data_IF_621558658517
#
_entry.id   IF_621558658517
#
_cell.length_a   1.000
_cell.length_b   1.000
_cell.length_c   1.000
_cell.angle_alpha   90.00
_cell.angle_beta   90.00
_cell.angle_gamma   90.00
#
_symmetry.space_group_name_H-M   'P 1'
#
loop_
_entity.id
_entity.type
_entity.pdbx_description
1 polymer ?
#
# COMPACT_ATOMS: atom_id res chain seq x y z
N UNK A 1 -17.84 10.78 30.68
CA UNK A 1 -16.72 9.21 30.13
C UNK A 1 -17.77 9.46 29.39
N UNK A 2 -18.53 9.55 28.54
CA UNK A 2 -19.35 9.28 27.21
C UNK A 2 -18.48 10.06 26.15
N UNK A 3 -17.90 11.51 26.32
CA UNK A 3 -17.71 12.33 25.31
C UNK A 3 -16.07 11.88 24.68
N UNK A 4 -15.63 11.18 25.45
CA UNK A 4 -13.88 10.53 25.70
C UNK A 4 -14.19 9.00 24.69
N UNK A 5 -14.97 8.56 24.95
CA UNK A 5 -14.92 7.27 24.10
C UNK A 5 -15.43 8.02 22.75
N UNK A 6 -16.23 8.44 22.59
CA UNK A 6 -16.72 8.84 21.21
C UNK A 6 -15.53 9.51 20.20
N UNK A 7 -14.41 10.31 20.65
CA UNK A 7 -13.31 10.52 20.27
C UNK A 7 -12.42 10.05 19.94
N UNK A 8 -12.65 8.49 20.55
CA UNK A 8 -11.12 6.92 20.33
C UNK A 8 -11.78 6.19 19.51
N UNK A 9 -13.09 6.33 19.15
CA UNK A 9 -13.42 5.77 18.07
C UNK A 9 -13.08 5.85 16.74
N UNK A 10 -13.00 7.22 16.69
CA UNK A 10 -13.35 7.71 15.32
C UNK A 10 -12.00 7.92 14.46
N UNK A 11 -10.50 7.30 14.99
CA UNK A 11 -9.59 6.85 14.04
C UNK A 11 -9.83 5.77 13.59
N UNK A 12 -9.79 4.78 13.98
CA UNK A 12 -9.98 3.40 14.11
C UNK A 12 -11.08 3.22 12.34
N UNK A 13 -12.10 3.67 12.73
CA UNK A 13 -13.29 3.62 11.69
C UNK A 13 -12.79 4.88 10.20
N UNK A 14 -11.97 5.40 10.37
CA UNK A 14 -11.46 5.88 9.03
C UNK A 14 -10.66 5.04 7.89
N UNK A 15 -9.10 4.78 8.23
CA UNK A 15 -8.77 3.73 7.11
C UNK A 15 -9.01 2.58 7.05
N UNK A 16 -9.59 1.52 7.91
CA UNK A 16 -10.40 0.63 8.32
C UNK A 16 -12.02 0.48 7.42
N UNK A 17 -12.52 1.87 7.46
CA UNK A 17 -14.42 2.24 6.80
C UNK A 17 -13.65 2.70 5.89
N UNK A 18 -12.76 3.48 5.48
CA UNK A 18 -12.66 4.37 3.79
C UNK A 18 -12.47 2.69 3.01
N UNK A 19 -11.72 1.26 3.89
CA UNK A 19 -11.38 0.53 2.93
C UNK A 19 -12.76 -0.61 3.18
N UNK A 20 -13.26 -0.86 3.64
CA UNK A 20 -14.76 -1.51 4.49
C UNK A 20 -16.28 -0.67 4.28
N UNK A 21 -16.40 0.43 3.93
CA UNK A 21 -17.13 1.03 4.71
C UNK A 21 -18.00 1.65 3.20
N UNK A 22 -17.08 1.58 2.06
CA UNK A 22 -17.43 1.80 0.90
C UNK A 22 -18.75 1.15 0.27
N UNK A 23 -18.82 0.13 0.82
CA UNK A 23 -19.98 -0.67 0.99
C UNK A 23 -21.19 -0.43 2.28
N UNK A 24 -20.29 0.23 3.03
CA UNK A 24 -21.66 0.02 4.38
C UNK A 24 -22.21 1.40 4.76
N UNK A 25 -21.56 2.83 4.09
CA UNK A 25 -22.63 4.18 4.46
C UNK A 25 -23.62 4.24 3.86
N UNK A 26 -24.51 3.48 3.33
CA UNK A 26 -26.15 3.54 2.65
C UNK A 26 -27.16 2.38 3.61
N UNK A 27 -28.14 2.81 4.59
CA UNK A 27 -28.32 1.48 5.26
C UNK A 27 -29.10 1.06 4.42
N UNK A 28 -29.52 0.85 3.27
CA UNK A 28 -30.79 0.33 2.39
C UNK A 28 -29.69 -0.74 1.06
N UNK A 29 -28.96 -0.26 1.03
CA UNK A 29 -27.32 -0.48 -0.19
C UNK A 29 -26.61 -1.91 1.00
N UNK A 30 -26.35 -1.04 1.77
CA UNK A 30 -25.38 -1.94 2.91
C UNK A 30 -26.14 -4.03 3.03
N UNK A 31 -27.11 -3.85 3.40
CA UNK A 31 -28.46 -5.07 3.57
C UNK A 31 -28.54 -5.96 2.45
N UNK A 32 -28.43 -5.15 1.40
CA UNK A 32 -28.35 -5.95 0.33
C UNK A 32 -27.08 -6.12 -0.10
N UNK A 33 -25.90 -5.47 0.03
CA UNK A 33 -24.98 -5.49 -0.35
C UNK A 33 -24.07 -6.80 0.57
N UNK A 34 -24.55 -6.94 1.70
CA UNK A 34 -23.98 -8.35 2.39
C UNK A 34 -24.50 -9.20 1.92
N UNK A 35 -26.34 -9.08 1.67
CA UNK A 35 -26.88 -10.50 1.31
C UNK A 35 -26.32 -10.87 -0.39
N UNK A 36 -26.03 -10.19 -1.03
CA UNK A 36 -25.34 -9.83 -2.24
C UNK A 36 -23.62 -10.43 -2.14
N UNK A 37 -23.20 -10.43 -0.91
CA UNK A 37 -21.85 -10.67 -0.68
C UNK A 37 -21.88 -11.85 -0.33
N UNK A 38 -23.09 -12.23 0.52
CA UNK A 38 -23.09 -14.01 1.16
C UNK A 38 -23.68 -14.41 0.25
N UNK A 39 -24.59 -14.56 -0.74
CA UNK A 39 -25.46 -15.46 -1.57
C UNK A 39 -23.85 -15.50 -2.69
N UNK A 40 -23.16 -14.33 -3.13
CA UNK A 40 -21.87 -14.27 -4.10
C UNK A 40 -20.62 -15.65 -3.41
N UNK A 41 -20.63 -15.26 -2.29
CA UNK A 41 -19.66 -16.20 -1.48
C UNK A 41 -20.47 -17.87 -1.40
N UNK A 42 -21.14 -17.67 -0.95
CA UNK A 42 -22.43 -19.06 -0.96
C UNK A 42 -22.19 -20.00 -2.41
N UNK A 43 -22.27 -19.12 -3.66
CA UNK A 43 -22.19 -19.87 -5.06
C UNK A 43 -20.62 -19.96 -5.45
N UNK A 44 -19.71 -19.34 -4.56
CA UNK A 44 -18.03 -19.15 -4.91
C UNK A 44 -17.89 -20.62 -4.19
N UNK A 45 -17.80 -20.55 -2.96
CA UNK A 45 -17.41 -21.50 -2.37
C UNK A 45 -18.48 -22.82 -2.53
N UNK A 46 -19.29 -22.93 -3.00
CA UNK A 46 -20.10 -24.23 -3.66
C UNK A 46 -19.78 -24.89 -4.77
N UNK A 47 -18.89 -23.80 -5.70
CA UNK A 47 -18.89 -24.22 -6.68
C UNK A 47 -17.67 -24.52 -7.14
N UNK A 48 -16.82 -24.18 -6.28
CA UNK A 48 -15.32 -23.96 -6.38
C UNK A 48 -14.41 -25.17 -5.19
N UNK A 49 -13.42 -26.24 -5.42
CA UNK A 49 -13.04 -26.98 -4.20
C UNK A 49 -11.95 -25.90 -3.67
N UNK A 50 -11.77 -26.57 -2.52
CA UNK A 50 -10.47 -25.49 -1.77
C UNK A 50 -9.52 -25.37 -1.94
N UNK A 51 -8.80 -26.66 -2.88
CA UNK A 51 -7.96 -26.44 -3.82
C UNK A 51 -7.93 -25.45 -4.69
N UNK A 52 -8.87 -25.29 -5.60
CA UNK A 52 -8.77 -24.28 -6.59
C UNK A 52 -9.26 -22.69 -5.54
N UNK A 53 -9.78 -22.41 -4.73
CA UNK A 53 -10.01 -21.29 -3.80
C UNK A 53 -8.68 -20.79 -3.30
N UNK A 54 -7.68 -21.83 -2.76
CA UNK A 54 -6.41 -21.46 -2.17
C UNK A 54 -5.76 -21.08 -3.32
N UNK A 55 -5.66 -21.63 -4.44
CA UNK A 55 -4.84 -21.11 -5.60
C UNK A 55 -5.51 -19.84 -6.50
N UNK A 56 -6.59 -19.68 -7.07
CA UNK A 56 -7.17 -18.72 -7.60
C UNK A 56 -7.33 -17.51 -7.16
N UNK A 57 -8.05 -17.17 -5.80
CA UNK A 57 -8.06 -16.39 -4.76
C UNK A 57 -6.71 -15.87 -4.31
N UNK A 58 -5.59 -16.27 -4.24
CA UNK A 58 -4.58 -15.41 -3.85
C UNK A 58 -3.77 -15.16 -4.76
N UNK A 59 -3.87 -15.53 -6.24
CA UNK A 59 -3.09 -15.01 -7.48
C UNK A 59 -4.09 -14.59 -7.95
N UNK A 60 -5.04 -14.11 -7.96
CA UNK A 60 -5.79 -12.80 -8.45
C UNK A 60 -6.00 -11.48 -7.82
N UNK A 61 -5.42 -11.79 -6.00
CA UNK A 61 -5.18 -11.14 -5.38
C UNK A 61 -3.82 -9.97 -5.83
N UNK A 62 -2.91 -11.67 -5.53
CA UNK A 62 -1.36 -11.01 -5.79
C UNK A 62 -1.18 -10.28 -6.86
N UNK A 63 -2.28 -10.83 -8.10
CA UNK A 63 -1.93 -9.88 -9.63
C UNK A 63 -2.12 -8.79 -9.85
N UNK A 64 -3.46 -8.34 -8.85
CA UNK A 64 -4.46 -7.45 -8.79
C UNK A 64 -3.81 -6.15 -7.99
N UNK A 65 -3.23 -6.70 -6.72
CA UNK A 65 -3.20 -5.79 -5.69
C UNK A 65 -1.91 -5.82 -5.90
N UNK A 66 -0.77 -6.15 -6.28
CA UNK A 66 0.57 -6.50 -6.15
C UNK A 66 1.43 -6.48 -7.37
N UNK A 67 1.22 -7.49 -8.31
CA UNK A 67 2.06 -7.51 -9.75
C UNK A 67 1.39 -5.80 -10.51
N UNK A 68 0.63 -5.84 -10.96
CA UNK A 68 -0.15 -5.24 -11.71
C UNK A 68 0.03 -3.45 -11.04
N UNK A 69 -0.15 -2.87 -10.11
CA UNK A 69 0.16 -1.78 -9.38
C UNK A 69 2.06 -1.81 -9.61
N UNK A 70 2.40 -2.92 -8.98
CA UNK A 70 3.59 -2.31 -9.22
C UNK A 70 4.55 -2.13 -10.84
N UNK A 71 3.80 -3.02 -11.16
CA UNK A 71 4.24 -2.84 -13.24
C UNK A 71 4.14 -1.40 -13.37
N UNK A 72 2.78 -0.47 -12.92
CA UNK A 72 2.35 0.62 -13.30
C UNK A 72 3.53 1.56 -12.91
N UNK A 73 3.72 1.32 -11.43
CA UNK A 73 4.81 2.08 -10.79
C UNK A 73 6.18 1.99 -11.59
N UNK A 74 6.21 0.72 -12.07
CA UNK A 74 7.59 0.63 -12.48
C UNK A 74 7.90 0.96 -13.96
N UNK A 75 6.53 1.04 -14.95
CA UNK A 75 6.44 1.96 -16.01
C UNK A 75 6.36 3.37 -15.66
N UNK A 76 5.97 3.89 -15.14
CA UNK A 76 6.14 5.34 -14.44
C UNK A 76 7.41 5.59 -14.65
N UNK A 77 8.11 5.57 -13.64
CA UNK A 77 9.60 5.68 -13.41
C UNK A 77 10.12 5.45 -14.73
N UNK A 78 10.18 4.89 -15.85
CA UNK A 78 10.52 4.25 -16.83
C UNK A 78 10.10 5.48 -17.94
N UNK A 79 8.82 5.59 -18.34
CA UNK A 79 8.24 6.47 -18.73
C UNK A 79 8.26 7.46 -18.81
N UNK A 80 8.63 8.38 -17.62
CA UNK A 80 7.87 9.95 -17.32
C UNK A 80 9.35 9.98 -15.70
N UNK A 81 10.97 10.05 -16.50
CA UNK A 81 11.54 9.80 -15.28
C UNK A 81 11.51 11.27 -14.47
N UNK A 82 11.28 12.35 -15.40
CA UNK A 82 11.41 13.83 -14.41
C UNK A 82 10.19 14.01 -13.76
N UNK A 83 8.77 13.30 -13.81
CA UNK A 83 8.11 13.31 -12.68
C UNK A 83 8.29 12.38 -11.74
N UNK A 84 8.63 11.21 -12.05
CA UNK A 84 9.21 10.10 -10.62
C UNK A 84 9.62 10.72 -9.97
N UNK A 85 11.19 11.34 -10.34
CA UNK A 85 11.84 11.96 -9.49
C UNK A 85 11.44 13.17 -8.67
N UNK A 86 10.43 13.74 -8.98
CA UNK A 86 9.62 14.66 -7.84
C UNK A 86 9.19 14.36 -7.20
N UNK A 87 8.48 12.89 -6.99
CA UNK A 87 7.63 11.90 -6.09
C UNK A 87 8.13 11.40 -5.50
N UNK A 88 9.71 11.22 -5.74
CA UNK A 88 10.12 10.04 -5.05
C UNK A 88 11.25 10.16 -4.08
N UNK A 89 10.93 10.12 -2.86
CA UNK A 89 11.96 10.02 -1.61
C UNK A 89 13.47 10.43 -2.26
N UNK A 90 13.96 9.35 -2.89
CA UNK A 90 15.08 9.30 -3.13
C UNK A 90 15.61 10.00 -4.51
N UNK A 91 14.84 10.75 -4.91
CA UNK A 91 14.80 11.50 -6.35
C UNK A 91 15.94 10.56 -7.50
N UNK A 92 16.61 11.37 -8.17
CA UNK A 92 17.31 10.32 -9.42
C UNK A 92 17.76 8.77 -8.91
N UNK A 93 18.34 8.50 -7.50
CA UNK A 93 18.66 7.60 -7.53
C UNK A 93 17.37 6.80 -7.12
N UNK A 94 16.08 7.06 -6.95
CA UNK A 94 15.03 6.20 -6.80
C UNK A 94 14.53 5.70 -8.23
N UNK A 95 15.08 5.98 -8.87
CA UNK A 95 15.04 5.29 -10.39
C UNK A 95 15.23 3.96 -10.62
N UNK A 96 14.70 3.36 -11.16
CA UNK A 96 15.45 1.44 -10.99
C UNK A 96 16.35 1.37 -12.28
N UNK A 97 16.26 1.95 -13.36
CA UNK A 97 17.21 1.90 -14.20
C UNK A 97 18.55 2.61 -13.91
N UNK A 98 18.72 3.76 -13.05
CA UNK A 98 19.54 4.40 -12.46
C UNK A 98 20.50 3.76 -11.66
N UNK A 99 20.09 2.66 -11.04
CA UNK A 99 20.99 1.83 -10.19
C UNK A 99 21.43 0.65 -11.15
N UNK A 100 22.78 0.54 -9.87
CA UNK A 100 23.93 0.02 -10.30
C UNK A 100 23.28 -1.56 -11.31
N UNK A 101 23.90 -1.70 -12.78
CA UNK A 101 22.85 -2.84 -13.67
C UNK A 101 21.56 -2.76 -14.33
N UNK A 102 21.71 -1.33 -14.29
CA UNK A 102 20.47 -0.32 -15.10
C UNK A 102 19.42 -1.87 -15.33
N UNK A 103 18.68 -1.79 -16.46
CA UNK A 103 18.03 -2.47 -17.35
C UNK A 103 17.94 -3.90 -16.90
N UNK A 104 18.87 -4.46 -17.22
CA UNK A 104 19.13 -6.05 -17.05
C UNK A 104 19.11 -6.67 -14.78
N UNK A 105 19.42 -5.64 -14.43
CA UNK A 105 18.92 -5.36 -12.93
C UNK A 105 17.53 -5.65 -12.40
N UNK A 106 16.80 -4.41 -13.44
CA UNK A 106 15.71 -4.22 -12.94
C UNK A 106 14.39 -5.55 -13.69
N UNK A 107 15.32 -5.91 -14.72
CA UNK A 107 14.25 -7.51 -15.54
C UNK A 107 14.32 -8.17 -14.43
N UNK A 108 15.86 -8.96 -13.81
CA UNK A 108 16.10 -9.78 -12.67
C UNK A 108 15.18 -9.75 -11.86
N UNK A 109 15.04 -8.40 -11.04
CA UNK A 109 14.26 -8.06 -9.83
C UNK A 109 12.71 -8.16 -10.12
N UNK A 110 12.20 -7.92 -11.55
CA UNK A 110 10.68 -8.11 -12.10
C UNK A 110 10.82 -9.56 -11.77
N UNK A 111 11.56 -10.34 -12.98
CA UNK A 111 10.92 -11.71 -13.29
C UNK A 111 11.36 -12.35 -11.91
N UNK A 112 12.09 -12.72 -10.73
CA UNK A 112 12.01 -13.34 -9.72
C UNK A 112 11.06 -12.58 -8.57
N UNK A 113 10.47 -11.57 -8.41
CA UNK A 113 9.42 -11.21 -7.82
C UNK A 113 8.53 -11.58 -8.06
N UNK A 114 7.94 -11.81 -9.58
CA UNK A 114 6.72 -12.48 -9.96
C UNK A 114 6.83 -14.28 -9.79
N UNK A 115 8.41 -14.43 -10.01
CA UNK A 115 8.62 -15.63 -9.55
C UNK A 115 8.31 -16.57 -8.41
N UNK A 116 8.76 -15.52 -7.08
CA UNK A 116 8.41 -15.66 -5.53
C UNK A 116 7.42 -16.08 -5.30
N UNK A 117 6.08 -14.17 -5.93
CA UNK A 117 5.06 -14.46 -6.11
C UNK A 117 4.13 -15.76 -6.54
N UNK A 118 4.53 -16.23 -7.58
CA UNK A 118 4.17 -17.88 -8.02
C UNK A 118 4.51 -18.42 -7.13
N UNK A 119 5.93 -19.07 -6.85
CA UNK A 119 5.79 -20.04 -6.05
C UNK A 119 5.51 -20.37 -4.67
N UNK A 120 4.93 -18.99 -4.22
CA UNK A 120 4.50 -19.09 -2.69
C UNK A 120 3.32 -19.22 -3.04
N UNK A 121 2.32 -18.66 -3.97
CA UNK A 121 0.88 -19.32 -4.29
C UNK A 121 0.74 -21.29 -4.79
N UNK A 122 1.98 -21.48 -5.26
CA UNK A 122 2.03 -22.50 -5.63
C UNK A 122 1.79 -23.72 -4.77
N UNK A 123 3.35 -23.07 -3.73
CA UNK A 123 3.65 -23.90 -2.66
C UNK A 123 2.21 -24.17 -1.58
N UNK A 124 1.72 -22.64 -1.66
CA UNK A 124 -0.10 -22.52 -1.15
C UNK A 124 -0.59 -23.82 -1.42
N UNK A 125 -0.90 -23.86 -2.29
CA UNK A 125 -1.84 -24.76 -3.29
C UNK A 125 -1.42 -25.83 -3.27
N UNK A 126 0.01 -26.28 -3.00
CA UNK A 126 1.06 -27.72 -2.82
C UNK A 126 0.62 -27.97 -1.58
N UNK A 127 0.56 -27.56 -0.43
CA UNK A 127 0.60 -27.56 0.54
C UNK A 127 -0.79 -28.49 0.93
N UNK A 128 -2.09 -27.48 0.37
CA UNK A 128 -3.34 -27.88 0.76
C UNK A 128 -3.90 -29.28 -0.46
N UNK A 129 -3.19 -29.52 -1.65
CA UNK A 129 -3.61 -30.81 -2.25
C UNK A 129 -2.84 -31.66 -1.62
N UNK A 130 -1.81 -31.27 -0.59
CA UNK A 130 -1.14 -32.98 -0.03
C UNK A 130 -2.26 -33.30 0.92
N UNK A 131 -2.86 -32.29 1.63
CA UNK A 131 -3.69 -32.06 3.09
C UNK A 131 -4.87 -33.01 2.66
N UNK A 132 -5.73 -32.27 1.60
CA UNK A 132 -6.80 -32.59 1.46
C UNK A 132 -6.92 -34.05 0.46
N UNK A 133 -6.18 -34.06 -0.76
CA UNK A 133 -6.01 -35.20 -1.93
C UNK A 133 -5.55 -36.77 -1.27
N UNK A 134 -4.08 -35.97 -0.94
CA UNK A 134 -2.72 -36.95 -0.12
C UNK A 134 -3.50 -37.78 1.08
N UNK A 135 -3.43 -37.05 1.98
CA UNK A 135 -3.77 -37.16 3.00
C UNK A 135 -4.92 -37.70 3.89
N UNK A 136 -6.15 -37.12 2.52
CA UNK A 136 -7.18 -37.14 3.05
C UNK A 136 -8.09 -36.35 3.78
N UNK A 137 -6.89 -34.89 4.24
CA UNK A 137 -7.60 -34.61 5.88
C UNK A 137 -8.34 -33.15 5.43
N UNK A 138 -9.12 -32.75 6.08
CA UNK A 138 -9.47 -31.57 6.21
C UNK A 138 -9.04 -30.24 5.73
N UNK A 139 -9.11 -29.23 4.85
CA UNK A 139 -8.21 -28.14 4.48
C UNK A 139 -8.32 -27.09 5.54
N UNK A 140 -6.66 -26.76 5.35
CA UNK A 140 -5.46 -26.33 6.85
C UNK A 140 -6.77 -25.07 6.99
N UNK A 141 -7.44 -24.07 6.06
CA UNK A 141 -8.04 -22.89 6.15
C UNK A 141 -9.60 -23.32 6.11
N UNK A 142 -10.57 -22.66 7.06
CA UNK A 142 -11.63 -22.83 6.99
C UNK A 142 -12.76 -22.28 6.02
N UNK A 143 -13.27 -22.82 5.24
CA UNK A 143 -14.14 -22.96 3.94
C UNK A 143 -15.66 -22.50 4.00
N UNK A 144 -15.57 -23.20 4.87
CA UNK A 144 -17.49 -23.40 5.21
C UNK A 144 -17.75 -22.65 6.35
N UNK A 145 -18.23 -21.93 6.88
CA UNK A 145 -18.49 -21.25 7.95
C UNK A 145 -19.44 -22.58 8.87
N UNK A 146 -20.42 -21.64 9.91
CA UNK A 146 -21.15 -22.75 10.89
C UNK A 146 -21.65 -23.66 9.98
N UNK A 147 -22.03 -24.84 10.73
CA UNK A 147 -22.62 -25.95 10.25
C UNK A 147 -24.15 -25.72 10.51
N UNK A 148 -25.10 -24.57 10.99
CA UNK A 148 -26.18 -23.79 11.15
C UNK A 148 -26.51 -22.45 10.08
N UNK A 149 -27.27 -22.40 9.11
CA UNK A 149 -27.32 -21.29 8.48
C UNK A 149 -27.25 -21.23 7.20
N UNK A 150 -28.04 -20.21 6.45
CA UNK A 150 -27.48 -19.84 4.68
C UNK A 150 -26.46 -18.75 4.93
N UNK A 151 -25.37 -18.89 6.21
CA UNK A 151 -24.50 -17.91 6.45
C UNK A 151 -23.07 -18.76 6.30
N UNK A 152 -22.81 -18.51 4.63
CA UNK A 152 -21.64 -19.28 4.70
C UNK A 152 -20.46 -18.13 4.99
N UNK A 153 -20.89 -16.93 5.23
CA UNK A 153 -19.90 -15.53 5.54
C UNK A 153 -19.50 -16.04 7.34
N UNK A 154 -18.37 -15.79 7.87
CA UNK A 154 -17.71 -15.82 8.58
C UNK A 154 -18.33 -14.78 9.59
N UNK A 155 -18.48 -14.96 11.03
CA UNK A 155 -18.61 -13.79 11.86
C UNK A 155 -18.13 -12.89 11.58
N UNK A 156 -18.66 -11.52 11.21
CA UNK A 156 -17.22 -9.90 11.22
C UNK A 156 -16.62 -10.11 12.26
N UNK A 157 -17.03 -10.27 13.36
CA UNK A 157 -16.25 -10.01 14.69
C UNK A 157 -15.16 -11.20 15.04
N UNK A 158 -15.62 -12.30 14.43
CA UNK A 158 -14.24 -13.20 14.36
C UNK A 158 -13.16 -12.79 13.27
N UNK A 159 -13.85 -12.67 11.97
CA UNK A 159 -12.76 -12.04 11.18
C UNK A 159 -11.81 -10.78 11.60
N UNK A 160 -12.32 -9.86 12.14
CA UNK A 160 -11.42 -8.89 12.88
C UNK A 160 -10.60 -9.18 13.72
N UNK A 161 -11.23 -10.27 14.80
CA UNK A 161 -9.80 -10.89 16.22
C UNK A 161 -9.08 -11.61 15.12
N UNK A 162 -9.61 -12.79 13.85
CA UNK A 162 -8.38 -13.51 13.06
C UNK A 162 -7.55 -12.10 12.77
N UNK A 163 -7.85 -11.57 11.77
CA UNK A 163 -7.22 -10.13 11.47
C UNK A 163 -6.41 -9.63 12.06
N UNK A 164 -6.66 -9.16 12.86
CA UNK A 164 -5.81 -8.50 13.97
C UNK A 164 -4.83 -9.85 14.50
N UNK A 165 -5.05 -10.48 14.95
CA UNK A 165 -3.99 -11.48 15.64
C UNK A 165 -3.11 -12.03 14.31
N UNK A 166 -3.57 -12.01 13.27
CA UNK A 166 -2.68 -12.49 11.57
C UNK A 166 -1.82 -11.21 11.70
N UNK A 167 -2.48 -10.07 12.01
CA UNK A 167 -1.43 -9.33 11.07
C UNK A 167 -0.06 -9.06 12.64
N UNK A 168 -0.34 -9.26 13.91
CA UNK A 168 0.17 -9.20 14.96
C UNK A 168 1.40 -10.14 14.53
N UNK A 169 0.83 -11.55 14.15
CA UNK A 169 1.79 -12.78 14.32
C UNK A 169 2.57 -12.43 13.18
N UNK A 170 1.85 -11.76 12.08
CA UNK A 170 3.06 -12.19 10.56
C UNK A 170 3.96 -11.47 10.91
N UNK A 171 3.67 -9.65 11.46
CA UNK A 171 5.02 -9.20 11.91
C UNK A 171 6.08 -9.14 13.08
N UNK A 172 5.58 -10.20 13.82
CA UNK A 172 6.45 -10.67 15.23
C UNK A 172 7.05 -12.09 14.05
N UNK A 173 6.85 -12.97 13.89
CA UNK A 173 7.70 -13.97 12.88
C UNK A 173 8.37 -13.43 11.97
N UNK A 174 7.48 -12.27 10.89
CA UNK A 174 8.80 -11.93 10.24
C UNK A 174 9.87 -10.51 10.62
N UNK A 175 10.09 -10.09 11.90
CA UNK A 175 10.71 -9.45 12.33
C UNK A 175 11.90 -10.90 13.08
N UNK A 176 11.69 -11.64 13.88
CA UNK A 176 12.97 -13.03 14.18
C UNK A 176 13.17 -13.38 13.42
N UNK A 177 12.77 -13.81 12.15
CA UNK A 177 13.09 -14.23 10.93
C UNK A 177 13.93 -13.21 10.67
N UNK A 178 13.85 -12.02 9.83
CA UNK A 178 14.36 -10.61 9.43
C UNK A 178 15.79 -10.85 10.35
N UNK A 179 15.59 -10.26 11.41
CA UNK A 179 16.92 -10.33 12.19
C UNK A 179 18.10 -11.02 12.93
N UNK A 180 17.10 -12.46 12.93
CA UNK A 180 17.96 -13.37 13.46
C UNK A 180 18.35 -14.54 12.81
N UNK A 181 17.48 -14.67 11.69
CA UNK A 181 17.99 -15.68 10.42
C UNK A 181 18.85 -14.90 9.41
N UNK A 182 18.22 -14.28 8.90
CA UNK A 182 18.32 -13.33 7.67
C UNK A 182 19.36 -12.22 7.62
N UNK A 183 19.54 -11.43 9.00
CA UNK A 183 20.51 -10.40 9.50
C UNK A 183 21.74 -11.21 10.60
N UNK A 184 21.11 -12.31 11.16
CA UNK A 184 22.34 -13.14 11.66
C UNK A 184 23.51 -12.94 11.59
N UNK A 185 24.64 -12.87 11.90
CA UNK A 185 25.89 -13.24 11.65
C UNK A 185 26.48 -15.08 11.62
N UNK A 186 25.52 -15.60 12.41
CA UNK A 186 25.92 -17.25 12.46
C UNK A 186 24.65 -17.68 11.89
N UNK A 187 23.80 -16.82 10.81
CA UNK A 187 22.61 -17.04 9.83
C UNK A 187 23.15 -17.69 8.98
N UNK A 188 24.58 -18.29 8.53
CA UNK A 188 25.07 -19.06 7.29
C UNK A 188 24.52 -18.87 6.40
N UNK A 189 23.90 -19.88 5.18
CA UNK A 189 23.67 -19.64 3.76
C UNK A 189 22.35 -18.39 3.56
N UNK A 190 21.81 -18.46 4.72
CA UNK A 190 20.53 -17.59 4.41
C UNK A 190 20.84 -16.15 4.60
N UNK A 191 21.22 -15.94 5.67
CA UNK A 191 22.46 -14.66 5.82
C UNK A 191 23.06 -14.27 4.66
N UNK A 192 23.71 -15.10 3.78
CA UNK A 192 24.68 -14.82 2.69
C UNK A 192 23.76 -14.43 1.64
N UNK A 193 22.46 -15.51 1.47
CA UNK A 193 22.02 -15.16 0.55
C UNK A 193 20.56 -14.23 0.38
N UNK A 194 20.11 -13.77 1.58
CA UNK A 194 19.59 -12.50 1.86
C UNK A 194 20.16 -11.14 1.43
N UNK A 195 21.52 -11.31 2.10
CA UNK A 195 22.46 -10.17 1.60
C UNK A 195 22.67 -9.93 0.25
N UNK A 196 23.13 -10.91 -0.20
CA UNK A 196 23.25 -10.88 -1.82
C UNK A 196 22.31 -10.68 -2.88
N UNK A 197 21.35 -11.14 -2.29
CA UNK A 197 19.82 -11.37 -3.60
C UNK A 197 18.92 -10.01 -2.90
N UNK A 198 18.40 -9.79 -2.04
CA UNK A 198 17.62 -8.40 -1.39
C UNK A 198 18.63 -7.35 -1.49
N UNK A 199 19.94 -7.20 -0.47
CA UNK A 199 20.43 -6.52 -0.52
C UNK A 199 21.62 -6.17 -1.57
N UNK A 200 21.12 -6.48 -2.88
CA UNK A 200 21.62 -5.81 -4.23
C UNK A 200 21.30 -5.07 -4.58
N UNK A 201 20.28 -4.43 -3.98
CA UNK A 201 18.96 -3.29 -4.27
C UNK A 201 19.16 -2.50 -2.90
N UNK A 202 19.85 -1.40 -3.30
CA UNK A 202 20.29 0.17 -2.22
C UNK A 202 19.04 0.94 -2.26
N UNK A 203 18.14 1.03 -2.86
CA UNK A 203 17.24 2.19 -2.73
C UNK A 203 15.71 0.86 -3.26
N UNK A 204 15.50 0.40 -2.55
CA UNK A 204 13.52 -0.20 -3.43
C UNK A 204 12.86 0.87 -4.70
N UNK A 205 12.20 -0.69 -5.05
CA UNK A 205 10.96 0.11 -5.98
C UNK A 205 9.55 -1.20 -5.84
N UNK A 206 8.94 -0.93 -6.08
CA UNK A 206 7.77 -2.20 -5.49
C UNK A 206 7.79 -3.13 -5.83
N UNK A 207 8.68 -4.09 -6.95
CA UNK A 207 9.25 -5.41 -7.42
C UNK A 207 10.00 -5.84 -6.40
N UNK A 208 10.81 -4.89 -5.50
CA UNK A 208 12.01 -5.83 -4.72
C UNK A 208 11.15 -5.60 -3.34
N UNK A 209 10.30 -5.79 -3.00
CA UNK A 209 9.32 -6.61 -2.28
C UNK A 209 9.09 -7.69 -1.74
N UNK A 210 9.24 -8.42 -3.15
CA UNK A 210 8.79 -9.57 -3.70
C UNK A 210 10.26 -10.48 -4.11
N UNK A 211 11.78 -9.57 -4.33
CA UNK A 211 12.49 -9.79 -4.66
C UNK A 211 13.72 -10.66 -3.60
N UNK A 212 13.70 -11.58 -3.86
CA UNK A 212 14.79 -12.24 -2.76
C UNK A 212 15.15 -13.87 -3.25
N UNK A 213 16.40 -14.27 -2.89
CA UNK A 213 16.65 -15.80 -3.38
C UNK A 213 15.34 -16.92 -2.65
N UNK A 214 14.45 -17.27 -3.45
CA UNK A 214 13.52 -18.30 -3.44
C UNK A 214 13.34 -18.38 -1.76
N UNK A 215 14.13 -18.96 -1.47
CA UNK A 215 14.21 -19.72 0.53
C UNK A 215 13.89 -18.65 1.43
N UNK A 216 14.61 -17.54 0.85
CA UNK A 216 14.80 -16.61 1.84
C UNK A 216 13.20 -15.60 1.70
N UNK A 217 12.70 -15.62 0.66
CA UNK A 217 11.21 -14.94 0.47
C UNK A 217 10.23 -15.86 0.95
N UNK A 218 10.49 -17.17 0.82
CA UNK A 218 9.45 -18.32 2.09
C UNK A 218 9.59 -17.97 3.50
N UNK A 219 10.64 -17.70 3.44
CA UNK A 219 11.19 -17.55 5.01
C UNK A 219 10.41 -16.51 5.53
N UNK A 220 10.65 -15.05 5.03
CA UNK A 220 10.48 -13.79 5.23
C UNK A 220 8.77 -13.38 4.98
N UNK A 221 8.58 -13.98 3.94
CA UNK A 221 6.91 -13.22 3.42
C UNK A 221 5.64 -14.14 3.27
N UNK A 222 6.26 -15.34 2.83
CA UNK A 222 5.05 -16.58 3.02
C UNK A 222 4.95 -17.26 4.34
N UNK A 223 5.81 -17.86 5.12
CA UNK A 223 5.55 -18.72 6.10
C UNK A 223 5.24 -17.36 7.42
N UNK A 224 5.31 -16.24 7.29
CA UNK A 224 4.72 -15.43 8.53
C UNK A 224 3.36 -14.95 7.89
N UNK A 225 2.40 -15.30 7.09
CA UNK A 225 1.87 -15.01 6.75
C UNK A 225 0.62 -16.38 6.75
N UNK A 226 1.37 -17.02 6.30
CA UNK A 226 0.03 -18.54 6.08
C UNK A 226 0.73 -19.36 7.11
N UNK A 227 1.56 -19.16 7.66
CA UNK A 227 1.56 -19.85 9.62
C UNK A 227 0.65 -19.76 10.16
N UNK A 228 0.67 -17.99 10.34
CA UNK A 228 -0.31 -17.44 11.33
C UNK A 228 -2.03 -17.74 10.63
N UNK A 229 -1.87 -18.25 9.79
CA UNK A 229 -3.23 -18.28 9.36
C UNK A 229 -4.05 -19.50 9.40
N UNK A 230 -3.09 -20.79 9.26
CA UNK A 230 -3.55 -22.01 9.33
C UNK A 230 -3.65 -22.57 10.95
N UNK A 231 -2.44 -21.66 11.50
CA UNK A 231 -2.35 -22.05 13.57
C UNK A 231 -3.62 -21.53 14.26
N UNK A 232 -4.31 -20.52 13.62
CA UNK A 232 -5.79 -20.11 13.94
C UNK A 232 -6.77 -20.55 13.52
N UNK A 233 -6.62 -21.88 12.03
CA UNK A 233 -7.42 -21.93 11.63
C UNK A 233 -8.81 -21.08 10.80
N UNK A 234 -8.04 -19.91 10.42
CA UNK A 234 -8.55 -18.81 9.66
C UNK A 234 -9.85 -19.22 8.91
N UNK A 235 -10.91 -18.22 8.59
CA UNK A 235 -11.60 -18.72 7.52
C UNK A 235 -10.76 -18.03 6.39
N UNK A 236 -11.35 -18.60 5.28
CA UNK A 236 -10.27 -18.20 3.86
C UNK A 236 -10.48 -16.49 3.41
N UNK A 237 -11.41 -16.60 3.83
CA UNK A 237 -12.13 -14.70 3.54
C UNK A 237 -11.45 -13.86 3.91
N UNK A 238 -10.99 -14.17 5.97
CA UNK A 238 -10.29 -13.06 6.51
C UNK A 238 -9.03 -13.22 5.90
N UNK A 239 -8.47 -14.77 5.58
CA UNK A 239 -6.57 -14.78 4.95
C UNK A 239 -6.49 -14.49 3.69
N UNK A 240 -7.66 -14.16 2.81
CA UNK A 240 -7.75 -13.22 1.38
C UNK A 240 -7.29 -11.76 1.48
N UNK A 241 -8.09 -11.09 2.84
CA UNK A 241 -8.40 -10.05 2.89
C UNK A 241 -6.99 -9.20 3.70
N UNK A 242 -6.29 -10.59 4.89
CA UNK A 242 -5.07 -9.67 5.27
C UNK A 242 -3.86 -10.34 3.89
N UNK A 243 -3.68 -11.27 2.90
CA UNK A 243 -3.00 -11.43 1.40
C UNK A 243 -3.46 -10.03 0.93
N UNK A 244 -4.36 -9.22 0.82
CA UNK A 244 -4.94 -7.97 -0.04
C UNK A 244 -4.56 -7.29 0.41
N UNK A 245 -4.52 -6.89 1.74
CA UNK A 245 -3.61 -5.97 3.33
C UNK A 245 -2.15 -5.60 2.62
N UNK A 246 -1.43 -6.69 3.04
CA UNK A 246 0.06 -6.81 2.67
C UNK A 246 0.50 -7.21 1.18
N UNK A 247 -0.02 -7.38 0.23
CA UNK A 247 -0.05 -6.91 -1.33
C UNK A 247 0.18 -5.60 -1.03
N UNK A 248 -1.06 -4.81 -0.97
CA UNK A 248 -1.09 -3.14 -1.01
C UNK A 248 0.46 -2.14 -0.24
N UNK A 249 0.25 -3.27 1.13
CA UNK A 249 1.47 -2.75 1.56
C UNK A 249 2.76 -3.11 0.90
N UNK A 250 3.13 -4.03 0.45
CA UNK A 250 4.09 -4.26 -0.36
C UNK A 250 4.32 -3.51 -1.41
N UNK A 251 3.29 -3.37 -2.20
CA UNK A 251 3.57 -2.48 -3.36
C UNK A 251 3.89 -1.18 -2.95
N UNK A 252 3.24 -0.37 -1.72
CA UNK A 252 3.56 1.37 -1.54
C UNK A 252 4.50 1.46 -0.60
N UNK A 253 5.02 0.55 0.13
CA UNK A 253 6.04 0.62 0.98
C UNK A 253 7.04 0.42 0.53
N UNK A 254 7.35 -0.33 -0.82
CA UNK A 254 8.54 -0.04 -1.59
C UNK A 254 8.60 0.20 -2.58
N UNK A 255 7.33 1.25 -3.08
CA UNK A 255 7.17 2.06 -4.22
C UNK A 255 8.55 2.99 -4.19
N UNK A 256 8.61 3.45 -3.21
CA UNK A 256 9.59 4.82 -3.21
C UNK A 256 9.16 6.45 -3.41
N UNK A 257 8.05 5.95 -3.44
CA UNK A 257 7.19 7.68 -3.73
C UNK A 257 6.88 8.30 -2.14
N UNK A 258 6.76 9.48 -1.84
CA UNK A 258 6.45 9.99 -1.01
C UNK A 258 5.25 10.87 -0.61
N UNK A 259 4.27 10.60 -1.93
CA UNK A 259 3.09 10.81 -1.48
C UNK A 259 2.14 9.63 -2.10
N UNK A 260 2.12 8.83 -0.69
CA UNK A 260 0.79 7.39 -0.38
C UNK A 260 -0.20 8.03 -0.47
N UNK A 261 -1.54 6.95 -0.45
CA UNK A 261 -2.86 7.20 -0.56
C UNK A 261 -3.42 7.57 1.53
N UNK A 262 -2.16 6.83 1.93
CA UNK A 262 -2.22 7.45 3.42
C UNK A 262 -1.15 8.19 4.02
N UNK A 263 -0.93 9.13 4.36
CA UNK A 263 0.16 9.93 3.66
C UNK A 263 1.04 9.78 5.20
N UNK A 264 0.68 9.77 6.44
CA UNK A 264 2.27 9.40 7.61
C UNK A 264 2.12 8.71 7.97
N UNK A 265 1.32 7.09 8.31
CA UNK A 265 2.01 5.77 8.37
C UNK A 265 2.38 4.98 7.95
N UNK A 266 1.86 5.14 6.10
CA UNK A 266 2.57 3.96 5.16
C UNK A 266 3.51 5.15 4.82
N UNK A 267 3.73 6.13 4.75
CA UNK A 267 5.00 7.18 4.28
C UNK A 267 6.25 6.71 5.71
N UNK A 268 5.72 6.61 7.11
CA UNK A 268 6.76 5.83 7.63
C UNK A 268 7.20 4.61 8.02
N UNK A 269 6.52 3.82 7.45
CA UNK A 269 6.78 2.63 6.93
C UNK A 269 7.76 2.61 5.59
N UNK A 270 7.27 3.66 4.64
CA UNK A 270 8.06 3.44 3.45
C UNK A 270 9.62 3.98 3.98
N UNK A 271 10.01 4.86 4.49
CA UNK A 271 11.10 5.92 4.78
C UNK A 271 11.86 4.60 6.05
N UNK A 272 11.21 3.56 6.70
CA UNK A 272 11.62 2.83 7.48
C UNK A 272 12.45 1.67 6.74
N UNK A 273 11.44 1.41 5.82
CA UNK A 273 11.85 0.37 4.56
C UNK A 273 13.08 0.29 3.55
N UNK A 274 13.15 1.88 3.40
CA UNK A 274 14.14 2.45 2.49
C UNK A 274 15.32 3.03 3.28
N UNK A 275 15.17 3.24 4.86
CA UNK A 275 16.82 3.11 5.46
C UNK A 275 17.35 1.83 5.78
N UNK A 276 15.97 0.44 6.19
CA UNK A 276 16.55 -0.83 6.02
C UNK A 276 17.59 -1.31 4.60
N UNK A 277 17.22 -1.04 3.46
CA UNK A 277 18.29 -1.08 2.70
C UNK A 277 18.92 0.04 2.20
N UNK A 278 18.87 0.93 2.47
CA UNK A 278 20.04 2.07 2.23
C UNK A 278 21.32 1.48 3.21
N UNK A 279 20.93 1.07 4.69
CA UNK A 279 22.00 0.24 5.71
C UNK A 279 22.49 -0.76 5.87
N UNK A 280 21.82 -1.87 4.16
CA UNK A 280 21.93 -2.93 4.34
C UNK A 280 21.77 -3.77 5.17
N UNK A 281 20.49 -3.36 6.37
CA UNK A 281 20.56 -3.80 7.04
C UNK A 281 20.78 -3.57 8.32
N UNK A 282 21.17 -2.81 9.05
CA UNK A 282 21.70 -2.36 10.17
C UNK A 282 20.10 -2.51 11.26
N UNK A 283 19.12 -1.95 10.86
CA UNK A 283 18.45 -2.07 11.80
C UNK A 283 16.68 -1.89 10.88
N UNK A 284 15.50 -1.31 11.42
CA UNK A 284 14.35 -1.55 10.73
C UNK A 284 13.81 -2.73 10.16
N UNK A 285 13.72 -3.76 11.20
CA UNK A 285 13.87 -5.02 10.42
C UNK A 285 12.40 -5.54 10.12
N UNK A 286 11.33 -4.72 10.83
CA UNK A 286 10.08 -4.51 11.10
C UNK A 286 9.07 -3.98 9.89
N UNK A 287 8.38 -4.38 9.19
CA UNK A 287 7.81 -3.13 8.45
C UNK A 287 6.60 -2.15 9.16
N UNK A 288 5.87 -2.97 10.87
CA UNK A 288 5.53 -1.71 11.30
C UNK A 288 6.78 -0.73 12.19
N UNK A 289 7.83 -1.42 12.20
CA UNK A 289 8.53 -0.84 13.14
C UNK A 289 8.19 -0.11 14.69
N UNK A 290 7.63 -1.17 14.99
CA UNK A 290 6.77 -1.90 16.49
C UNK A 290 7.70 -2.55 17.15
N UNK A 291 8.10 -3.27 16.63
CA UNK A 291 9.09 -3.96 16.99
C UNK A 291 10.53 -3.49 16.89
N UNK A 292 11.20 -3.12 16.25
CA UNK A 292 11.93 -2.23 16.07
C UNK A 292 12.47 -1.43 17.21
N UNK A 293 11.46 -0.38 17.55
CA UNK A 293 11.31 0.43 18.50
C UNK A 293 11.32 -0.64 19.45
N UNK A 294 10.41 -0.95 20.06
CA UNK A 294 11.15 -2.56 21.36
C UNK A 294 11.84 -2.69 21.77
N UNK A 295 12.79 -2.91 20.21
CA UNK A 295 14.07 -3.49 20.53
C UNK A 295 15.18 -3.15 20.46
N UNK A 296 15.25 -1.46 20.34
CA UNK A 296 16.00 -0.40 20.02
C UNK A 296 17.07 -0.61 18.28
N UNK A 297 16.09 -1.60 17.42
CA UNK A 297 16.44 -1.84 16.15
C UNK A 297 16.14 -0.58 15.16
N UNK A 298 15.56 0.48 15.68
CA UNK A 298 14.82 1.81 14.98
C UNK A 298 16.01 2.41 14.34
N UNK A 299 16.02 2.89 12.91
CA UNK A 299 16.63 3.47 11.84
C UNK A 299 16.10 4.68 11.66
N UNK A 300 16.79 5.55 11.66
CA UNK A 300 16.43 7.11 12.06
C UNK A 300 14.86 7.53 12.91
N UNK A 301 13.46 7.83 12.19
CA UNK A 301 12.08 8.54 12.87
C UNK A 301 11.72 7.30 13.41
N UNK A 302 10.88 6.96 14.62
CA UNK A 302 10.28 6.16 15.27
C UNK A 302 9.05 5.92 14.96
N UNK A 303 8.16 4.55 15.21
CA UNK A 303 6.74 4.97 14.83
C UNK A 303 6.19 5.65 16.32
N UNK A 304 6.76 5.63 17.34
CA UNK A 304 5.79 6.86 18.36
C UNK A 304 5.74 8.30 17.75
N UNK A 305 6.63 8.53 16.62
CA UNK A 305 6.88 9.92 15.72
C UNK A 305 6.10 10.35 14.69
N UNK A 306 6.04 9.14 14.08
CA UNK A 306 5.25 8.93 12.86
C UNK A 306 3.31 8.69 13.55
N UNK A 307 3.33 8.38 14.33
CA UNK A 307 2.01 8.09 15.14
C UNK A 307 1.55 9.36 15.89
N UNK A 308 2.44 10.51 16.36
CA UNK A 308 2.46 12.09 17.12
C UNK A 308 1.78 12.45 15.98
N UNK A 309 2.84 12.26 14.83
CA UNK A 309 2.68 13.32 13.39
C UNK A 309 0.94 12.93 13.00
N UNK A 310 0.68 11.92 12.43
CA UNK A 310 -0.90 11.83 12.18
C UNK A 310 -2.21 11.84 13.14
N UNK A 311 -1.56 11.61 14.44
CA UNK A 311 -2.78 12.24 15.84
C UNK A 311 -2.59 13.69 15.37
N UNK A 312 -1.42 14.55 14.86
CA UNK A 312 -1.49 15.89 14.92
C UNK A 312 -2.33 16.58 13.57
N UNK A 313 -1.67 15.95 12.52
CA UNK A 313 -2.26 16.05 11.09
C UNK A 313 -4.04 16.06 11.39
N UNK A 314 -4.45 14.55 11.87
CA UNK A 314 -5.86 15.06 11.87
C UNK A 314 -6.47 15.64 13.10
N UNK A 315 -5.72 16.29 13.87
CA UNK A 315 -6.34 17.13 14.52
C UNK A 315 -6.21 18.51 14.20
N UNK A 316 -5.81 18.86 13.19
CA UNK A 316 -5.61 20.10 12.15
C UNK A 316 -6.67 19.70 11.20
N UNK A 317 -6.65 18.87 10.17
CA UNK A 317 -7.41 18.18 9.79
C UNK A 317 -9.34 18.38 9.99
N UNK A 318 -9.41 17.88 11.60
CA UNK A 318 -10.55 18.41 12.28
C UNK A 318 -10.71 19.70 12.20
N UNK A 319 -10.30 20.50 13.02
CA UNK A 319 -10.05 21.93 13.11
C UNK A 319 -10.32 22.88 12.27
N UNK A 320 -9.79 22.60 11.09
CA UNK A 320 -10.06 22.82 9.28
C UNK A 320 -11.12 22.73 9.02
N UNK A 321 -11.98 21.73 8.99
CA UNK A 321 -13.17 21.20 8.60
C UNK A 321 -14.37 21.86 9.67
N UNK A 322 -14.37 21.98 10.47
CA UNK A 322 -15.27 22.59 11.59
C UNK A 322 -15.66 24.18 11.69
N UNK A 323 -13.92 24.69 11.12
CA UNK A 323 -14.18 26.00 10.88
C UNK A 323 -14.84 26.58 9.07
N UNK A 324 -14.66 25.59 8.65
CA UNK A 324 -15.50 25.53 7.58
C UNK A 324 -16.60 25.36 7.14
N UNK A 325 -17.01 24.54 8.34
CA UNK A 325 -18.41 23.98 8.70
C UNK A 325 -18.98 25.68 9.36
N UNK A 326 -18.81 26.07 10.15
CA UNK A 326 -18.96 26.72 10.59
C UNK A 326 -18.83 28.57 9.85
N UNK A 327 -18.00 28.61 9.06
CA UNK A 327 -18.29 29.17 8.02
C UNK A 327 -19.32 29.34 7.29
N UNK A 328 -19.47 27.85 6.49
CA UNK A 328 -20.51 27.30 5.42
C UNK A 328 -22.39 28.00 6.19
N UNK A 329 -22.66 27.18 7.58
CA UNK A 329 -23.43 27.31 8.66
C UNK A 329 -23.58 29.25 8.32
N UNK A 330 -22.64 29.76 8.66
CA UNK A 330 -22.73 31.57 8.97
C UNK A 330 -23.19 32.11 7.84
N UNK A 331 -22.85 31.57 6.02
CA UNK A 331 -23.23 32.10 5.17
C UNK A 331 -24.39 31.85 4.94
N UNK A 332 -25.00 30.54 5.29
CA UNK A 332 -26.20 29.92 5.01
C UNK A 332 -27.30 30.77 5.75
N UNK A 333 -27.05 30.93 6.93
CA UNK A 333 -27.45 32.17 7.94
C UNK A 333 -28.02 33.51 7.20
N UNK A 334 -26.39 33.79 6.76
CA UNK A 334 -26.93 35.04 6.22
C UNK A 334 -27.54 35.17 5.20
N UNK A 335 -27.30 34.58 4.36
CA UNK A 335 -28.60 33.56 3.09
C UNK A 335 -29.77 33.73 3.37
N UNK A 336 -30.24 32.67 4.32
CA UNK A 336 -31.41 32.67 4.84
C UNK A 336 -32.32 34.58 5.50
N UNK A 337 -31.23 35.15 5.86
CA UNK A 337 -31.45 36.54 6.49
C UNK A 337 -31.99 37.49 5.23
N UNK A 338 -31.49 37.50 4.72
CA UNK A 338 -31.37 38.24 3.22
C UNK A 338 -32.65 37.92 2.63
N UNK A 339 -33.31 36.48 2.44
CA UNK A 339 -34.06 35.67 1.32
C UNK A 339 -35.44 35.87 2.42
N UNK A 340 -35.80 36.36 4.06
CA UNK A 340 -36.22 36.97 4.56
C UNK A 340 -36.81 38.35 4.40
N UNK A 341 -35.75 39.10 4.22
CA UNK A 341 -35.99 40.46 3.68
C UNK A 341 -36.57 40.97 2.63
N UNK A 342 -36.52 40.10 1.64
CA UNK A 342 -37.20 40.64 0.25
C UNK A 342 -38.32 39.65 0.00
N UNK A 343 -39.13 38.93 1.57
CA UNK A 343 -40.73 38.86 1.18
C UNK A 343 -41.31 39.46 1.99
N UNK A 344 -40.80 40.83 2.76
CA UNK A 344 -42.04 41.26 3.31
C UNK A 344 -42.26 43.05 2.74
N UNK A 345 -42.38 42.73 1.29
CA UNK A 345 -42.92 44.12 0.46
C UNK A 345 -44.29 43.62 -0.29
N UNK A 346 -44.86 43.88 0.13
CA UNK A 346 -46.06 44.58 -0.17
C UNK A 346 -47.45 43.90 -1.16
N UNK A 347 -48.20 43.21 -1.23
CA UNK A 347 -49.29 42.37 -2.11
C UNK A 347 -49.98 44.04 -2.13
N UNK A 348 -51.03 44.36 -3.40
CA UNK A 348 -51.85 44.62 -3.44
C UNK A 348 -52.52 43.98 -4.98
N UNK A 349 -54.02 43.69 -4.79
CA UNK A 349 -54.55 42.68 -5.50
C UNK A 349 -55.35 43.51 -6.29
N UNK A 350 -55.64 43.41 -7.92
CA UNK A 350 -56.93 43.71 -8.49
C UNK A 350 -57.23 42.97 -9.60
N UNK A 351 -58.59 42.96 -9.68
CA UNK A 351 -59.44 41.36 -10.16
C UNK A 351 -59.96 42.02 -11.44
N UNK A 352 -60.16 40.57 -12.09
CA UNK A 352 -61.02 40.87 -13.54
C UNK A 352 -60.09 41.11 -14.74
N UNK A 353 -60.51 40.39 -16.13
CA UNK A 353 -61.37 40.14 -17.10
C UNK A 353 -60.99 38.91 -17.98
N UNK A 354 -62.28 37.92 -18.06
CA UNK A 354 -61.88 37.21 -19.24
C UNK A 354 -61.43 37.30 -20.36
N UNK A 355 -60.34 36.91 -21.04
CA UNK A 355 -60.79 36.23 -22.49
C UNK A 355 -60.11 34.95 -23.19
N UNK A 356 -60.86 34.39 -24.11
CA UNK A 356 -60.96 33.59 -25.22
C UNK A 356 -59.65 33.54 -25.92
N UNK A 357 -58.67 32.75 -26.62
CA UNK A 357 -57.86 32.95 -27.60
C UNK A 357 -56.56 31.90 -28.09
N UNK A 358 -56.67 31.36 -28.75
CA UNK A 358 -56.08 30.75 -29.55
C UNK A 358 -54.32 30.73 -30.14
N UNK A 359 -53.31 29.39 -30.03
CA UNK A 359 -52.49 29.23 -31.03
C UNK A 359 -51.75 30.68 -31.73
N UNK A 360 -50.28 30.34 -31.56
CA UNK A 360 -49.31 30.37 -32.34
C UNK A 360 -47.89 29.83 -32.58
N UNK A 361 -47.48 28.81 -32.82
CA UNK A 361 -46.15 28.51 -32.82
C UNK A 361 -44.68 29.50 -33.04
N UNK A 362 -44.04 29.53 -32.53
CA UNK A 362 -42.37 29.33 -33.57
C UNK A 362 -41.38 29.97 -33.40
N UNK A 363 -39.87 29.66 -33.81
CA UNK A 363 -38.59 30.19 -33.83
C UNK A 363 -37.96 30.56 -32.76
N UNK A 364 -37.02 29.85 -32.07
CA UNK A 364 -35.49 29.45 -32.60
C UNK A 364 -34.72 31.28 -33.15
N UNK A 365 -33.21 31.11 -32.56
CA UNK A 365 -32.58 31.95 -32.99
C UNK A 365 -32.21 32.77 -31.71
N UNK A 366 -30.57 32.44 -30.93
CA UNK A 366 -28.93 32.99 -31.83
C UNK A 366 -28.58 33.08 -30.55
N UNK A 367 -26.47 32.77 -30.61
CA UNK A 367 -25.92 32.71 -31.23
C UNK A 367 -24.12 32.24 -30.87
N UNK A 368 -23.56 31.81 -31.25
CA UNK A 368 -21.86 32.04 -31.33
C UNK A 368 -21.53 31.10 -32.87
N UNK A 369 -20.78 31.56 -33.57
CA UNK A 369 -20.17 31.01 -34.54
C UNK A 369 -19.81 31.53 -36.45
N UNK A 370 -18.21 31.84 -36.14
CA UNK A 370 -17.89 31.60 -37.39
C UNK A 370 -17.48 32.91 -37.32
N UNK A 371 -15.95 33.65 -38.45
CA UNK A 371 -15.37 34.08 -39.80
C UNK A 371 -15.32 35.53 -39.94
N UNK A 372 -14.09 35.53 -40.32
CA UNK A 372 -12.81 35.08 -41.32
C UNK A 372 -11.84 36.13 -41.37
N UNK A 373 -11.02 35.48 -42.37
CA UNK A 373 -10.01 36.20 -43.25
C UNK A 373 -9.42 37.78 -43.29
N UNK A 374 -8.52 38.32 -43.22
CA UNK A 374 -7.81 38.28 -44.82
C UNK A 374 -6.34 39.31 -44.57
N UNK A 375 -5.27 39.06 -45.41
CA UNK A 375 -3.88 39.81 -45.85
C UNK A 375 -2.95 40.62 -44.89
N UNK A 376 -1.66 40.46 -45.22
CA UNK A 376 -1.22 39.80 -46.21
C UNK A 376 0.41 40.40 -46.17
N UNK A 377 1.46 39.90 -46.59
CA UNK A 377 3.33 40.43 -47.77
C UNK A 377 3.72 40.87 -46.48
N UNK A 378 5.25 41.04 -46.44
CA UNK A 378 6.12 40.02 -47.46
C UNK A 378 7.58 39.84 -46.74
N UNK A 379 8.37 39.08 -47.64
CA UNK A 379 9.63 39.11 -47.79
C UNK A 379 10.83 39.28 -46.66
N UNK A 380 11.72 38.57 -46.71
CA UNK A 380 12.86 37.76 -47.23
C UNK A 380 14.29 37.71 -47.08
N UNK A 381 14.61 36.34 -48.16
CA UNK A 381 16.51 35.87 -47.49
C UNK A 381 16.79 35.36 -46.83
N UNK A 382 17.30 34.14 -47.04
CA UNK A 382 18.83 33.37 -47.76
C UNK A 382 19.80 33.42 -47.33
N UNK A 383 20.54 32.24 -46.71
CA UNK A 383 21.71 31.49 -47.89
C UNK A 383 21.62 30.32 -47.19
N UNK A 384 21.51 29.13 -47.04
CA UNK A 384 22.49 28.18 -47.97
C UNK A 384 24.04 28.27 -47.41
N UNK A 385 24.98 26.88 -47.51
CA UNK A 385 24.98 25.80 -47.98
C UNK A 385 25.94 24.99 -47.39
N UNK A 386 25.52 23.56 -46.93
CA UNK A 386 26.21 22.69 -47.84
C UNK A 386 28.13 21.56 -47.50
N UNK A 387 28.32 20.92 -47.53
CA UNK A 387 29.84 19.93 -47.74
C UNK A 387 29.51 18.71 -46.96
N UNK A 388 28.87 17.65 -47.64
CA UNK A 388 29.98 16.45 -47.12
C UNK A 388 31.05 15.87 -48.76
N UNK A 389 31.99 14.89 -48.26
CA UNK A 389 31.86 13.48 -48.03
C UNK A 389 32.99 12.76 -47.46
N UNK A 390 33.35 11.83 -46.94
CA UNK A 390 33.79 10.08 -47.86
C UNK A 390 35.21 9.92 -46.86
N UNK A 391 35.06 8.65 -46.91
CA UNK A 391 35.90 7.41 -46.73
C UNK A 391 37.37 7.43 -45.16
N UNK A 392 37.87 6.42 -44.83
CA UNK A 392 37.72 4.42 -44.72
C UNK A 392 38.87 3.85 -43.77
N UNK A 393 38.33 3.08 -43.30
CA UNK A 393 39.49 1.90 -42.72
C UNK A 393 40.68 2.41 -41.44
N UNK A 394 40.08 1.64 -40.94
CA UNK A 394 41.50 0.73 -40.23
C UNK A 394 40.57 0.03 -38.66
N UNK A 395 41.02 -0.74 -38.43
CA UNK A 395 41.34 -1.80 -37.03
C UNK A 395 42.39 -1.56 -36.01
N UNK A 396 42.15 -1.19 -35.09
CA UNK A 396 43.48 -2.05 -33.94
C UNK A 396 42.95 -2.33 -32.29
N UNK A 397 43.15 -3.25 -32.48
CA UNK A 397 43.13 -4.22 -31.04
C UNK A 397 44.12 -3.76 -30.05
N UNK A 398 43.37 -2.88 -29.05
CA UNK A 398 44.51 -2.81 -27.60
C UNK A 398 44.18 -3.12 -25.90
N UNK A 399 44.77 -4.49 -25.93
CA UNK A 399 44.96 -5.19 -24.35
C UNK A 399 44.76 -3.67 -23.55
N UNK A 400 43.94 -3.75 -22.71
CA UNK A 400 44.12 -2.91 -21.07
C UNK A 400 43.93 -3.84 -20.19
N UNK A 401 44.77 -5.34 -19.95
CA UNK A 401 44.87 -5.54 -18.12
C UNK A 401 45.48 -4.56 -17.01
N UNK A 402 45.04 -4.47 -15.70
CA UNK A 402 45.36 -3.32 -15.32
C UNK A 402 46.54 -3.54 -14.06
N UNK A 403 46.97 -2.62 -13.11
CA UNK A 403 48.14 -2.38 -12.39
C UNK A 403 47.37 -1.38 -11.80
N UNK A 404 47.33 -2.20 -9.90
CA UNK A 404 47.32 -1.13 -8.26
C UNK A 404 48.13 -0.25 -8.75
N UNK A 405 47.93 0.65 -7.72
CA UNK A 405 47.30 0.65 -6.29
C UNK A 405 46.92 2.31 -6.00
N UNK A 406 46.52 2.71 -4.69
CA UNK A 406 46.62 3.59 -3.56
C UNK A 406 45.58 3.61 -3.22
N UNK A 407 45.82 3.65 -1.62
CA UNK A 407 44.88 3.44 -0.21
C UNK A 407 43.55 4.43 -0.24
N UNK A 408 42.86 4.41 -0.24
CA UNK A 408 41.64 5.23 0.60
C UNK A 408 41.94 4.87 2.29
N UNK A 409 42.25 5.87 2.64
CA UNK A 409 41.96 5.56 4.08
C UNK A 409 40.48 5.71 4.64
N UNK A 410 40.30 5.06 6.09
CA UNK A 410 39.24 4.99 6.35
C UNK A 410 39.24 5.44 7.84
N UNK A 411 37.89 6.76 7.23
CA UNK A 411 38.02 7.43 8.89
C UNK A 411 37.78 6.09 10.24
N UNK A 412 38.90 5.78 11.09
CA UNK A 412 38.68 5.14 12.39
C UNK A 412 37.67 5.77 13.34
N UNK A 413 36.16 5.35 13.38
CA UNK A 413 35.44 5.79 14.20
C UNK A 413 35.74 4.89 15.48
N UNK A 414 36.52 5.69 16.26
CA UNK A 414 36.36 5.24 18.20
C UNK A 414 35.80 5.58 18.77
N UNK A 415 34.08 4.93 18.72
CA UNK A 415 33.03 5.26 19.80
C UNK A 415 33.07 3.61 20.42
N UNK A 416 33.66 3.37 21.36
CA UNK A 416 33.69 2.30 22.47
C UNK A 416 32.26 2.63 23.35
N UNK A 417 31.36 2.35 22.88
CA UNK A 417 30.01 2.66 23.45
C UNK A 417 29.92 1.24 24.00
N UNK A 418 29.60 0.75 25.28
CA UNK A 418 29.26 -0.08 25.92
C UNK A 418 27.71 -0.85 25.68
N UNK A 419 27.76 -2.06 25.35
CA UNK A 419 26.87 -2.93 25.27
C UNK A 419 26.15 -3.25 26.01
N UNK A 420 24.71 -2.88 26.24
CA UNK A 420 23.78 -3.04 27.09
C UNK A 420 23.80 -4.68 27.05
N UNK A 421 23.62 -5.27 28.61
CA UNK A 421 23.29 -6.59 28.63
C UNK A 421 22.07 -7.33 27.56
N UNK A 422 22.07 -7.98 27.00
CA UNK A 422 20.92 -8.89 26.33
C UNK A 422 20.80 -9.57 27.26
N UNK A 423 19.52 -9.07 27.56
CA UNK A 423 17.83 -10.19 28.03
C UNK A 423 17.76 -10.54 27.21
N UNK A 424 17.35 -11.89 26.95
CA UNK A 424 16.64 -12.60 26.31
C UNK A 424 15.53 -12.32 26.77
N UNK A 425 14.27 -12.10 25.61
CA UNK A 425 12.82 -11.22 25.73
C UNK A 425 12.45 -12.63 25.39
N UNK A 426 11.03 -13.46 26.01
CA UNK A 426 10.38 -14.37 25.78
C UNK A 426 9.79 -14.05 25.16
N UNK A 427 8.55 -15.44 24.47
CA UNK A 427 7.38 -14.89 23.89
C UNK A 427 6.49 -14.76 24.51
N UNK A 428 6.22 -14.74 25.81
CA UNK A 428 5.38 -13.97 27.26
C UNK A 428 5.75 -12.35 27.37
N UNK A 429 7.03 -11.95 26.92
CA UNK A 429 7.49 -10.60 27.58
C UNK A 429 7.21 -10.05 26.13
N UNK A 430 7.02 -10.53 24.50
CA UNK A 430 6.53 -9.50 23.82
C UNK A 430 5.07 -10.23 23.59
N UNK A 431 4.48 -11.25 23.90
CA UNK A 431 2.64 -10.85 24.08
C UNK A 431 2.42 -10.12 25.42
N UNK A 432 3.53 -9.66 26.20
CA UNK A 432 3.57 -8.69 27.50
C UNK A 432 3.12 -7.49 27.06
N UNK A 433 3.87 -7.13 25.82
CA UNK A 433 4.18 -5.88 25.56
C UNK A 433 2.69 -5.52 24.74
N UNK A 434 2.71 -6.13 23.93
CA UNK A 434 1.14 -6.70 22.45
C UNK A 434 0.05 -6.85 23.72
N UNK A 435 -0.32 -7.33 24.72
CA UNK A 435 -0.83 -6.98 26.01
C UNK A 435 -1.18 -6.16 26.53
N UNK A 436 -0.20 -5.20 26.91
CA UNK A 436 -0.33 -3.59 27.15
C UNK A 436 -0.86 -3.00 26.20
N UNK A 437 -0.48 -2.85 25.44
CA UNK A 437 -1.27 -1.86 23.71
C UNK A 437 -2.68 -3.21 23.57
N UNK A 438 -2.78 -4.09 24.09
CA UNK A 438 -3.88 -4.95 24.23
C UNK A 438 -5.05 -4.86 24.82
N UNK A 439 -4.27 -5.01 25.92
CA UNK A 439 -5.25 -4.18 27.30
C UNK A 439 -5.42 -2.46 27.41
N UNK A 440 -4.42 -1.91 26.39
CA UNK A 440 -5.02 -0.55 26.33
C UNK A 440 -6.32 -0.39 25.01
N UNK A 441 -5.66 -1.18 23.76
CA UNK A 441 -6.84 -1.85 23.13
C UNK A 441 -8.07 -2.33 23.73
N UNK A 442 -8.50 -3.43 24.45
CA UNK A 442 -9.42 -4.23 25.84
C UNK A 442 -9.86 -3.56 26.83
N UNK A 443 -9.26 -2.37 27.05
CA UNK A 443 -9.95 -1.23 28.05
C UNK A 443 -10.42 -0.01 27.63
N UNK A 444 -10.29 -0.24 25.83
CA UNK A 444 -11.01 0.72 25.11
C UNK A 444 -11.98 0.03 24.51
N UNK A 445 -12.27 -1.37 24.86
CA UNK A 445 -13.43 -2.11 24.22
C UNK A 445 -14.40 -2.27 25.77
N UNK A 446 -14.70 -1.59 26.58
CA UNK A 446 -15.30 -2.08 28.14
C UNK A 446 -15.91 -0.59 28.36
#
# INVERSE_FOLDING_TARGET
MGALLSSLLAPIALPLGSFLAIPMLSSWSTGLNLIFLSVAWTTIAASYSPLQLELIAPMVLRLSLYIIPSLIFLLFDIGIPSLAIEFKSQGQWGIPSNQKGGTRAVRRVVAWSIANVLLAVALQAAIEFLVTDVLQMRSLLLIKGSRWGLNHLPNPWTMLKHGVIGLVSRNILQYYIHTHLLHSPNGGALASLHQTWHHSIHIPYSFAANYDHPICHLLHRFIPLYLSAIAMRMHILTYLVLIAIFSLEETFVYSGYNVLPSTIMLSGMARRADAHMMSEGEGNYGCLGVLDWCHGTTLGKDVVEDLKAEMEKHKVDDKANKAIDGAGEAANGLAARFSKARKGRGKRPVMLIQNKGQSVLAQVVRDYGAGTLHSGSRRGSNRSNNGTPISLFHASVLDYRPVCTAPIERPIMTSRKRRPNIQFWTVSDSLACYKSYGKCLVGILH
#
